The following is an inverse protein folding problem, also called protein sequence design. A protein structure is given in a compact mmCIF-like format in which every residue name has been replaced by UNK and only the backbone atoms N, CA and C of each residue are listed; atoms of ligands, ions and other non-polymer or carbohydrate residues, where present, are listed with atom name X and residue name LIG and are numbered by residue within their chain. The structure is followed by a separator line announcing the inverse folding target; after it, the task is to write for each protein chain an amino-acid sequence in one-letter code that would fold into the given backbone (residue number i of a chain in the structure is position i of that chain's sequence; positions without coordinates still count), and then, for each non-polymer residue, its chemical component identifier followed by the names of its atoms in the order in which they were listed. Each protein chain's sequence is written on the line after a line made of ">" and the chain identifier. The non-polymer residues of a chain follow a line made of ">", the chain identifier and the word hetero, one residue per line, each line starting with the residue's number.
data_IF_130546639643
#
_entry.id   IF_130546639643
#
_cell.length_a   1.000
_cell.length_b   1.000
_cell.length_c   1.000
_cell.angle_alpha   90.00
_cell.angle_beta   90.00
_cell.angle_gamma   90.00
#
_symmetry.space_group_name_H-M   'P 1'
#
loop_
_entity.id
_entity.type
_entity.pdbx_description
1 polymer ?
#
# COMPACT_ATOMS: atom_id res chain seq x y z
N UNK A 1 -28.47 32.53 -29.63
CA UNK A 1 -28.28 31.39 -30.42
C UNK A 1 -26.78 30.73 -30.13
N UNK A 2 -25.70 31.24 -30.50
CA UNK A 2 -24.10 31.11 -30.41
C UNK A 2 -24.19 30.77 -28.96
N UNK A 3 -24.59 30.87 -27.53
CA UNK A 3 -24.57 30.73 -26.13
C UNK A 3 -25.04 29.17 -26.12
N UNK A 4 -26.15 29.16 -26.49
CA UNK A 4 -26.76 27.56 -26.67
C UNK A 4 -25.88 26.48 -27.21
N UNK A 5 -25.04 26.63 -27.91
CA UNK A 5 -24.01 25.97 -28.68
C UNK A 5 -22.77 25.42 -27.72
N UNK A 6 -22.98 26.33 -27.15
CA UNK A 6 -21.22 26.68 -25.94
C UNK A 6 -22.05 25.74 -25.10
N UNK A 7 -23.07 26.17 -24.60
CA UNK A 7 -23.65 25.28 -23.57
C UNK A 7 -23.50 23.61 -23.73
N UNK A 8 -23.56 23.82 -25.10
CA UNK A 8 -24.36 22.03 -24.85
C UNK A 8 -22.87 21.78 -25.04
N UNK A 9 -21.66 22.13 -25.29
CA UNK A 9 -20.29 21.54 -25.38
C UNK A 9 -20.01 21.32 -24.34
N UNK A 10 -20.04 22.37 -23.28
CA UNK A 10 -19.33 22.42 -22.03
C UNK A 10 -19.98 21.77 -21.39
N UNK A 11 -21.24 20.79 -21.39
CA UNK A 11 -21.78 19.92 -21.02
C UNK A 11 -21.34 19.05 -21.22
N UNK A 12 -21.11 18.74 -22.17
CA UNK A 12 -20.85 16.88 -22.98
C UNK A 12 -18.99 16.96 -22.60
N UNK A 13 -18.59 18.23 -22.46
CA UNK A 13 -17.13 17.75 -21.77
C UNK A 13 -16.56 17.32 -20.35
N UNK A 14 -17.92 18.05 -19.67
CA UNK A 14 -17.91 17.72 -18.28
C UNK A 14 -18.61 16.22 -18.16
N UNK A 15 -19.43 15.54 -18.57
CA UNK A 15 -20.06 13.99 -18.67
C UNK A 15 -18.38 13.10 -19.17
N UNK A 16 -17.70 13.68 -20.27
CA UNK A 16 -16.48 13.11 -20.39
C UNK A 16 -15.24 12.90 -19.48
N UNK A 17 -15.24 14.23 -18.45
CA UNK A 17 -14.03 14.04 -17.87
C UNK A 17 -14.50 13.59 -16.47
N UNK A 18 -15.64 13.34 -15.87
CA UNK A 18 -15.70 12.70 -15.09
C UNK A 18 -15.75 10.54 -15.03
N UNK A 19 -16.15 10.50 -16.19
CA UNK A 19 -15.68 9.06 -16.73
C UNK A 19 -14.08 8.83 -16.58
N UNK A 20 -13.48 9.69 -17.34
CA UNK A 20 -11.88 9.63 -17.63
C UNK A 20 -11.60 9.55 -15.95
N UNK A 21 -11.46 10.50 -15.10
CA UNK A 21 -10.75 10.28 -13.65
C UNK A 21 -11.36 8.71 -12.99
N UNK A 22 -12.51 8.39 -12.94
CA UNK A 22 -13.00 7.73 -12.34
C UNK A 22 -12.34 5.68 -12.60
N UNK A 23 -11.47 6.25 -14.28
CA UNK A 23 -10.96 5.16 -14.65
C UNK A 23 -9.67 5.03 -14.69
N UNK A 24 -8.84 6.57 -14.06
CA UNK A 24 -7.49 6.70 -13.74
C UNK A 24 -7.63 6.41 -12.47
N UNK A 25 -8.07 6.47 -11.28
CA UNK A 25 -8.20 5.96 -10.07
C UNK A 25 -7.83 4.95 -9.69
N UNK A 26 -8.27 4.35 -10.46
CA UNK A 26 -8.38 2.48 -10.61
C UNK A 26 -6.85 1.77 -10.72
N UNK A 27 -6.26 2.21 -11.59
CA UNK A 27 -4.96 2.35 -12.32
C UNK A 27 -4.05 2.75 -12.25
N UNK A 28 -4.13 3.90 -11.56
CA UNK A 28 -2.79 4.26 -11.45
C UNK A 28 -2.32 4.55 -10.00
N UNK A 29 -1.12 4.25 -9.61
CA UNK A 29 -0.50 4.57 -8.31
C UNK A 29 -0.15 6.26 -8.37
N UNK A 30 -0.90 6.54 -6.59
CA UNK A 30 -1.07 8.20 -6.47
C UNK A 30 0.23 8.83 -7.52
N UNK A 31 0.26 9.60 -8.00
CA UNK A 31 1.11 10.66 -8.51
C UNK A 31 2.10 11.21 -7.50
N UNK A 32 1.57 11.16 -5.96
CA UNK A 32 2.53 11.21 -5.44
C UNK A 32 3.50 10.53 -5.02
N UNK A 33 3.36 9.41 -5.43
CA UNK A 33 4.53 8.28 -5.35
C UNK A 33 5.22 8.27 -6.09
N UNK A 34 5.07 8.98 -7.30
CA UNK A 34 6.16 8.88 -8.48
C UNK A 34 7.37 10.06 -8.27
N UNK A 35 6.88 11.26 -7.62
CA UNK A 35 7.63 12.86 -7.32
C UNK A 35 8.38 12.71 -5.97
N UNK A 36 8.52 11.78 -5.46
CA UNK A 36 9.58 11.79 -4.43
C UNK A 36 10.86 11.97 -4.43
N UNK A 37 12.11 13.17 -3.98
CA UNK A 37 13.04 12.90 -4.25
C UNK A 37 14.07 12.00 -3.62
N UNK A 38 13.42 11.11 -2.71
CA UNK A 38 14.05 9.98 -2.08
C UNK A 38 13.03 9.28 -1.57
N UNK A 39 13.46 7.88 -1.92
CA UNK A 39 12.60 6.98 -1.11
C UNK A 39 13.02 6.23 -0.24
N UNK A 40 11.64 6.08 0.85
CA UNK A 40 11.99 5.29 2.31
C UNK A 40 12.80 4.37 2.21
N UNK A 41 13.90 4.43 3.07
CA UNK A 41 14.88 3.10 2.77
C UNK A 41 14.34 2.05 4.31
N UNK A 42 14.57 0.79 4.40
CA UNK A 42 14.92 -0.14 5.09
C UNK A 42 15.83 -0.48 5.67
N UNK A 43 16.79 0.20 6.91
CA UNK A 43 18.16 -0.25 7.42
C UNK A 43 18.79 0.04 6.28
N UNK A 44 19.08 1.13 5.04
CA UNK A 44 19.88 1.38 3.90
C UNK A 44 19.37 0.65 2.51
N UNK A 45 18.68 -0.01 2.89
CA UNK A 45 18.04 -1.37 2.11
C UNK A 45 16.12 -0.59 1.21
N UNK A 46 15.89 -1.76 0.22
CA UNK A 46 14.83 -1.70 -0.03
C UNK A 46 13.19 -2.21 0.81
N UNK A 47 12.53 -1.91 0.43
CA UNK A 47 11.44 -2.60 0.74
C UNK A 47 11.33 -4.05 0.45
N UNK A 48 12.42 -4.11 0.45
CA UNK A 48 12.33 -5.83 -0.67
C UNK A 48 13.11 -6.92 0.82
N UNK A 49 13.84 -6.05 1.38
CA UNK A 49 14.73 -6.05 2.54
C UNK A 49 13.62 -6.16 3.92
N UNK A 50 12.87 -5.54 3.98
CA UNK A 50 11.70 -5.69 4.54
C UNK A 50 10.67 -6.81 4.67
N UNK A 51 10.49 -6.99 3.28
CA UNK A 51 9.72 -8.71 3.07
C UNK A 51 10.48 -9.57 3.65
N UNK A 52 11.88 -9.54 3.54
CA UNK A 52 12.63 -10.49 3.97
C UNK A 52 12.65 -10.08 5.74
N UNK A 53 12.20 -9.49 6.32
CA UNK A 53 12.70 -9.26 7.59
C UNK A 53 11.39 -9.39 8.00
N UNK A 54 10.61 -9.54 7.20
CA UNK A 54 8.73 -9.79 8.20
C UNK A 54 8.70 -11.51 7.72
N UNK A 55 9.42 -11.65 6.38
CA UNK A 55 9.02 -13.33 6.40
C UNK A 55 9.93 -13.84 7.29
N UNK A 56 10.84 -13.85 8.01
CA UNK A 56 11.77 -14.15 9.23
C UNK A 56 10.89 -14.22 10.00
N UNK A 57 10.39 -13.18 10.80
CA UNK A 57 9.23 -13.11 11.76
C UNK A 57 7.88 -13.68 11.71
N UNK A 58 7.50 -13.50 10.67
CA UNK A 58 5.97 -14.63 10.70
C UNK A 58 5.49 -15.65 11.37
N UNK A 59 5.23 -15.43 12.25
CA UNK A 59 4.69 -17.06 12.68
C UNK A 59 3.25 -17.52 12.36
N UNK A 60 3.43 -18.97 11.52
CA UNK A 60 2.47 -19.60 11.20
C UNK A 60 1.39 -20.44 12.51
N UNK A 61 0.05 -19.58 12.32
CA UNK A 61 -0.72 -19.90 13.44
C UNK A 61 -0.89 -21.19 13.72
N UNK A 62 -0.85 -21.97 14.99
CA UNK A 62 -0.66 -23.38 14.49
C UNK A 62 -2.57 -24.04 14.26
N UNK A 63 -3.76 -23.31 14.42
CA UNK A 63 -4.59 -23.46 13.90
C UNK A 63 -4.87 -23.66 12.49
N UNK A 64 -4.39 -22.57 11.95
CA UNK A 64 -4.15 -22.35 10.59
C UNK A 64 -3.58 -23.85 9.78
N UNK A 65 -2.64 -24.24 10.73
CA UNK A 65 -1.45 -25.31 10.16
C UNK A 65 -2.91 -26.50 10.11
N UNK A 66 -3.36 -26.66 11.03
CA UNK A 66 -4.42 -28.08 11.41
C UNK A 66 -5.69 -27.76 10.35
N UNK A 67 -6.20 -26.59 10.15
CA UNK A 67 -6.86 -26.44 8.65
C UNK A 67 -6.72 -26.98 7.14
N UNK A 68 -5.24 -26.91 7.20
CA UNK A 68 -4.63 -26.74 6.03
C UNK A 68 -5.04 -24.91 5.43
N UNK A 69 -4.66 -24.02 6.22
CA UNK A 69 -5.08 -22.82 5.36
C UNK A 69 -3.70 -22.39 5.30
N UNK A 70 -3.66 -21.75 4.09
CA UNK A 70 -2.23 -21.30 3.50
C UNK A 70 -2.97 -20.19 2.23
N UNK A 71 -2.22 -19.33 2.06
CA UNK A 71 -2.07 -17.86 0.69
C UNK A 71 -1.30 -17.08 1.12
N UNK A 72 -1.62 -15.73 0.11
CA UNK A 72 -0.59 -15.06 0.41
C UNK A 72 -1.57 -13.72 0.83
N UNK A 73 -1.02 -12.91 2.18
CA UNK A 73 -2.07 -11.67 2.63
C UNK A 73 -1.25 -10.61 2.30
N UNK A 74 -2.06 -9.70 1.65
CA UNK A 74 -1.49 -8.66 1.51
C UNK A 74 -1.89 -7.49 2.26
N UNK A 75 -0.81 -6.83 2.86
CA UNK A 75 -1.06 -5.46 3.87
C UNK A 75 -0.24 -4.19 3.37
N UNK A 76 -1.16 -3.19 3.50
CA UNK A 76 -0.89 -1.56 3.33
C UNK A 76 -0.23 -1.22 4.45
N UNK A 77 0.69 -0.68 4.37
CA UNK A 77 1.28 0.02 5.69
C UNK A 77 1.72 1.47 5.04
N UNK A 78 1.91 2.11 6.48
CA UNK A 78 2.49 3.79 5.99
C UNK A 78 3.39 4.14 7.06
N UNK A 79 4.60 4.44 6.15
CA UNK A 79 6.02 4.29 7.06
C UNK A 79 5.54 6.18 6.71
N UNK A 80 5.91 6.78 8.52
CA UNK A 80 5.61 8.01 8.47
C UNK A 80 6.47 8.82 8.04
N UNK A 81 6.17 9.77 8.65
CA UNK A 81 7.28 11.17 8.60
C UNK A 81 8.35 11.05 9.05
N UNK A 82 8.47 10.27 10.93
CA UNK A 82 9.52 9.78 11.66
C UNK A 82 10.09 8.80 11.01
N UNK A 83 9.60 8.00 10.06
CA UNK A 83 10.03 6.60 9.41
C UNK A 83 9.23 5.91 10.15
N UNK A 84 8.50 6.00 11.39
CA UNK A 84 7.59 4.62 11.95
C UNK A 84 6.52 4.05 11.05
N UNK A 85 6.14 2.97 11.18
CA UNK A 85 5.02 2.48 11.19
C UNK A 85 4.10 2.17 11.80
N UNK A 86 3.18 2.91 12.00
CA UNK A 86 2.41 3.28 13.15
C UNK A 86 0.44 2.66 12.23
N UNK A 87 0.42 2.33 11.11
CA UNK A 87 -0.61 2.26 10.51
C UNK A 87 -0.64 0.74 9.38
N UNK A 88 -0.81 -0.15 9.45
CA UNK A 88 -1.33 -1.78 8.88
C UNK A 88 -2.21 -1.40 9.26
N UNK A 89 -2.56 -2.22 7.68
CA UNK A 89 -4.31 -3.14 7.49
C UNK A 89 -3.85 -4.20 6.42
N UNK A 90 -5.25 -4.86 6.03
CA UNK A 90 -4.85 -5.72 5.10
C UNK A 90 -6.04 -5.61 4.17
N UNK A 91 -5.36 -5.41 2.95
CA UNK A 91 -6.14 -4.89 1.17
C UNK A 91 -6.66 -6.46 0.65
N UNK A 92 -5.88 -7.45 0.85
CA UNK A 92 -6.21 -8.86 0.49
C UNK A 92 -6.22 -9.65 1.40
N UNK A 93 -7.24 -10.21 2.35
CA UNK A 93 -7.06 -11.57 3.04
C UNK A 93 -7.16 -12.62 2.41
N UNK A 94 -6.87 -13.96 3.13
CA UNK A 94 -7.23 -15.38 2.79
C UNK A 94 -7.69 -15.48 4.40
N UNK A 95 -7.39 -15.42 5.69
CA UNK A 95 -8.34 -15.61 6.51
C UNK A 95 -7.93 -14.91 7.68
N UNK A 96 -8.40 -14.89 8.48
CA UNK A 96 -8.51 -13.68 9.46
C UNK A 96 -7.04 -14.13 11.15
N UNK A 97 -7.25 -15.75 11.00
CA UNK A 97 -5.70 -16.17 11.42
C UNK A 97 -4.18 -15.16 10.87
N UNK A 98 -3.91 -15.60 9.54
CA UNK A 98 -2.93 -15.42 8.88
C UNK A 98 -3.46 -13.39 8.41
N UNK A 99 -4.36 -13.04 8.33
CA UNK A 99 -4.17 -11.76 8.25
C UNK A 99 -3.53 -11.10 9.36
N UNK A 100 -4.24 -11.21 10.91
CA UNK A 100 -3.90 -11.01 11.99
C UNK A 100 -2.49 -11.15 12.48
N UNK A 101 -1.69 -12.54 11.79
CA UNK A 101 -0.49 -12.18 12.34
C UNK A 101 -0.09 -11.55 11.20
N UNK A 102 0.00 -11.52 10.16
CA UNK A 102 0.50 -10.47 8.69
C UNK A 102 0.28 -8.61 9.38
N UNK A 103 -0.59 -8.31 9.84
CA UNK A 103 -0.81 -6.90 10.29
C UNK A 103 0.41 -6.78 11.55
N UNK A 104 0.03 -7.99 12.49
CA UNK A 104 0.80 -7.59 13.93
C UNK A 104 2.90 -7.90 13.79
N UNK A 105 3.16 -8.66 12.35
CA UNK A 105 4.57 -8.56 11.91
C UNK A 105 5.02 -7.15 11.73
N UNK A 106 3.98 -6.50 10.49
CA UNK A 106 4.28 -5.39 9.46
C UNK A 106 4.48 -4.30 10.55
N UNK A 107 3.71 -4.46 11.91
CA UNK A 107 3.47 -3.25 12.99
C UNK A 107 4.78 -2.85 13.73
N UNK A 108 5.48 -4.69 13.46
CA UNK A 108 6.94 -4.23 14.44
C UNK A 108 7.75 -3.98 13.72
N UNK A 109 7.59 -3.19 12.82
CA UNK A 109 8.77 -3.06 11.88
C UNK A 109 9.49 -2.02 12.57
N UNK A 110 11.46 -1.86 12.37
CA UNK A 110 12.11 -1.32 13.01
C UNK A 110 11.74 -0.07 12.06
N UNK A 111 12.42 1.38 12.64
CA UNK A 111 12.13 2.99 11.86
C UNK A 111 12.95 2.51 10.99
N UNK A 112 12.42 3.27 10.06
CA UNK A 112 12.82 3.60 8.51
C UNK A 112 13.30 4.93 8.55
N UNK A 113 13.99 5.15 7.05
CA UNK A 113 14.61 6.42 6.84
C UNK A 113 13.33 6.89 6.00
N UNK A 114 12.66 7.68 6.28
CA UNK A 114 11.44 8.51 5.35
C UNK A 114 11.37 9.10 4.09
N UNK A 115 10.35 8.85 3.65
CA UNK A 115 10.54 9.44 1.94
C UNK A 115 10.74 10.72 2.46
N UNK A 116 11.49 11.50 1.34
CA UNK A 116 11.76 13.04 1.04
C UNK A 116 11.02 13.61 0.02
N UNK A 117 10.36 15.05 -0.13
CA UNK A 117 9.85 15.28 -1.07
C UNK A 117 10.01 16.90 -0.51
N UNK A 118 10.54 17.36 -1.64
CA UNK A 118 11.05 18.91 -1.49
C UNK A 118 11.53 19.41 -0.39
N UNK A 119 12.87 18.69 -0.11
CA UNK A 119 13.62 18.81 1.28
C UNK A 119 12.71 18.42 2.82
N UNK A 120 11.70 17.73 2.71
CA UNK A 120 10.89 17.60 3.85
C UNK A 120 10.29 15.52 3.71
N UNK A 121 10.49 15.22 4.84
CA UNK A 121 10.00 13.87 5.35
C UNK A 121 8.22 14.07 4.92
N UNK A 122 8.10 13.15 4.07
CA UNK A 122 6.75 12.60 3.95
C UNK A 122 6.41 11.39 4.28
N UNK A 123 4.94 11.32 4.39
CA UNK A 123 4.25 9.62 4.47
C UNK A 123 4.32 9.46 3.32
N UNK A 124 4.36 7.86 3.47
CA UNK A 124 4.69 6.86 1.92
C UNK A 124 3.78 5.60 2.38
N UNK A 125 3.16 5.02 1.80
CA UNK A 125 2.37 4.04 1.61
C UNK A 125 2.95 2.62 1.07
N UNK A 126 2.96 1.50 0.90
CA UNK A 126 3.28 0.53 0.75
C UNK A 126 2.33 -0.92 0.52
N UNK A 127 2.67 -1.58 -0.29
CA UNK A 127 1.64 -3.07 0.11
C UNK A 127 2.18 -3.95 -0.01
N UNK A 128 2.55 -4.89 1.12
CA UNK A 128 3.59 -5.73 1.45
C UNK A 128 2.86 -6.98 0.84
N UNK A 129 3.30 -8.22 0.26
CA UNK A 129 2.81 -9.63 -0.36
C UNK A 129 3.46 -10.07 1.25
N UNK A 130 2.65 -10.56 2.21
CA UNK A 130 3.52 -11.75 3.39
C UNK A 130 2.26 -13.35 3.40
N UNK A 131 3.13 -14.25 2.68
CA UNK A 131 3.41 -15.62 2.31
C UNK A 131 3.46 -16.59 3.03
N UNK A 132 1.70 -17.28 3.24
CA UNK A 132 2.05 -18.69 4.54
C UNK A 132 1.98 -19.86 3.66
N UNK A 133 3.10 -20.92 3.63
CA UNK A 133 3.52 -22.00 2.54
C UNK A 133 3.31 -23.05 3.47
N UNK A 134 2.81 -23.80 3.67
CA UNK A 134 2.89 -25.25 4.48
C UNK A 134 4.18 -25.56 3.67
N UNK A 135 5.03 -26.42 4.44
CA UNK A 135 6.13 -27.41 4.19
C UNK A 135 5.43 -29.25 4.12
#
# INVERSE_FOLDING_TARGET
>A
MKKYLIFIALSFAFMFTTTDLFAQETTNPSPEYLELDERPTFKGGSVMDFAQWAAQRVKYPQEAVKENISGTVRVLFVIDKDGRVNEAYVVNGVHYLLDAEAVRVVKKSPRWKPGIKDGKPVRVSYVLPISFKMR
#
